data_IF_340377785944
#
_entry.id   IF_340377785944
#
_cell.length_a   1.000
_cell.length_b   1.000
_cell.length_c   1.000
_cell.angle_alpha   90.00
_cell.angle_beta   90.00
_cell.angle_gamma   90.00
#
_symmetry.space_group_name_H-M   'P 1'
#
loop_
_entity.id
_entity.type
_entity.pdbx_description
1 polymer ?
#
# COMPACT_ATOMS: atom_id res chain seq x y z
N UNK A 1 -0.43 32.79 51.22
CA UNK A 1 -0.65 33.82 49.31
C UNK A 1 0.04 32.53 48.24
N UNK A 2 1.34 32.38 48.16
CA UNK A 2 2.15 31.42 47.73
C UNK A 2 1.68 30.00 47.81
N UNK A 3 1.04 29.45 49.06
CA UNK A 3 0.81 28.10 49.04
C UNK A 3 -0.65 28.01 48.36
N UNK A 4 -1.54 28.83 48.47
CA UNK A 4 -2.95 28.86 48.06
C UNK A 4 -2.49 28.86 46.33
N UNK A 5 -1.40 29.84 45.51
CA UNK A 5 -1.30 29.88 44.35
C UNK A 5 -0.63 28.42 43.80
N UNK A 6 0.03 27.73 44.56
CA UNK A 6 0.16 26.65 44.10
C UNK A 6 -0.47 25.79 44.00
N UNK A 7 -1.30 25.36 45.24
CA UNK A 7 -2.45 24.43 45.31
C UNK A 7 -3.43 25.03 44.15
N UNK A 8 -3.55 26.08 43.72
CA UNK A 8 -4.71 26.47 42.40
C UNK A 8 -3.91 26.14 40.93
N UNK A 9 -2.58 26.39 41.08
CA UNK A 9 -1.27 25.64 40.25
C UNK A 9 -1.71 23.88 39.60
N UNK A 10 -1.23 23.56 40.48
CA UNK A 10 -1.45 22.50 41.07
C UNK A 10 -3.12 21.32 40.33
N UNK A 11 -4.35 22.07 41.22
CA UNK A 11 -5.43 21.38 40.68
C UNK A 11 -5.45 22.13 39.20
N UNK A 12 -5.17 23.10 38.61
CA UNK A 12 -5.57 23.40 37.04
C UNK A 12 -4.42 22.38 35.99
N UNK A 13 -3.10 22.63 36.32
CA UNK A 13 -2.21 21.23 35.65
C UNK A 13 -2.80 19.97 35.84
N UNK A 14 -3.53 19.13 37.02
CA UNK A 14 -4.17 18.27 37.31
C UNK A 14 -5.17 17.63 36.10
N UNK A 15 -6.25 18.63 36.07
CA UNK A 15 -7.86 18.98 35.44
C UNK A 15 -6.83 18.60 33.93
N UNK A 16 -5.87 19.85 33.09
CA UNK A 16 -5.22 19.22 31.93
C UNK A 16 -4.66 18.36 31.95
N UNK A 17 -3.83 18.11 32.69
CA UNK A 17 -3.23 16.38 32.51
C UNK A 17 -3.98 15.67 32.13
N UNK A 18 -5.33 15.36 32.92
CA UNK A 18 -6.77 14.40 32.46
C UNK A 18 -6.60 14.51 31.47
N UNK A 19 -7.32 15.87 30.84
CA UNK A 19 -7.71 16.12 29.80
C UNK A 19 -7.09 15.78 28.42
N UNK A 20 -5.41 16.22 28.95
CA UNK A 20 -4.51 15.55 27.75
C UNK A 20 -4.47 13.69 27.40
N UNK A 21 -4.97 13.29 28.51
CA UNK A 21 -4.67 11.96 28.91
C UNK A 21 -6.18 11.21 27.74
N UNK A 22 -6.92 11.79 28.45
CA UNK A 22 -8.34 11.56 27.30
C UNK A 22 -8.58 11.31 25.78
N UNK A 23 -7.55 13.02 25.55
CA UNK A 23 -7.70 13.09 24.07
C UNK A 23 -6.43 12.21 23.40
N UNK A 24 -5.53 12.05 24.01
CA UNK A 24 -4.53 10.73 23.42
C UNK A 24 -5.03 9.49 23.32
N UNK A 25 -5.71 9.03 24.35
CA UNK A 25 -6.55 7.84 24.46
C UNK A 25 -7.77 7.45 23.30
N UNK A 26 -8.42 8.60 23.08
CA UNK A 26 -9.24 9.03 21.60
C UNK A 26 -8.71 9.07 20.56
N UNK A 27 -7.72 9.43 20.48
CA UNK A 27 -6.83 9.42 19.30
C UNK A 27 -6.46 8.14 18.62
N UNK A 28 -5.55 7.34 20.04
CA UNK A 28 -5.21 5.79 19.97
C UNK A 28 -6.48 4.94 19.66
N UNK A 29 -7.40 5.59 19.93
CA UNK A 29 -8.77 4.53 19.50
C UNK A 29 -9.24 4.75 18.21
N UNK A 30 -9.20 5.81 18.35
CA UNK A 30 -9.44 6.39 16.24
C UNK A 30 -8.72 5.71 15.74
N UNK A 31 -7.17 5.78 15.67
CA UNK A 31 -6.39 4.84 14.98
C UNK A 31 -6.33 3.27 14.54
N UNK A 32 -6.95 3.06 15.68
CA UNK A 32 -7.35 1.44 15.96
C UNK A 32 -8.56 1.29 14.65
N UNK A 33 -9.75 1.61 14.88
CA UNK A 33 -10.88 1.67 14.70
C UNK A 33 -10.70 2.35 13.10
N UNK A 34 -9.63 2.74 12.65
CA UNK A 34 -8.83 2.94 11.30
C UNK A 34 -8.50 1.95 10.63
N UNK A 35 -7.70 1.15 11.54
CA UNK A 35 -6.49 -0.45 11.12
C UNK A 35 -7.58 -1.76 11.20
N UNK A 36 -8.75 -1.49 11.57
CA UNK A 36 -9.91 -2.83 11.73
C UNK A 36 -10.79 -2.31 10.56
N UNK A 37 -10.89 -1.17 10.17
CA UNK A 37 -11.52 -1.05 9.35
C UNK A 37 -11.21 -1.16 8.13
N UNK A 38 -9.69 -0.99 8.09
CA UNK A 38 -8.89 -1.68 6.77
C UNK A 38 -8.73 -2.73 6.56
N UNK A 39 -8.28 -3.47 7.74
CA UNK A 39 -8.78 -4.90 8.10
C UNK A 39 -10.07 -5.57 7.63
N UNK A 40 -10.79 -5.28 8.22
CA UNK A 40 -12.29 -5.51 7.67
C UNK A 40 -12.64 -6.00 6.40
N UNK A 41 -11.83 -4.57 5.00
CA UNK A 41 -12.07 -4.32 4.08
C UNK A 41 -11.20 -5.57 2.88
N UNK A 42 -9.78 -5.62 4.00
CA UNK A 42 -8.87 -6.43 3.05
C UNK A 42 -8.51 -8.09 3.71
N UNK A 43 -9.47 -8.55 4.56
CA UNK A 43 -9.40 -9.57 5.57
C UNK A 43 -10.47 -10.25 5.27
N UNK A 44 -10.14 -11.68 5.28
CA UNK A 44 -11.46 -12.90 4.67
C UNK A 44 -11.64 -13.60 5.69
N UNK A 45 -12.53 -14.47 6.07
CA UNK A 45 -12.50 -15.56 6.52
C UNK A 45 -11.55 -17.09 6.71
N UNK A 46 -10.75 -16.62 5.02
CA UNK A 46 -9.57 -17.86 4.95
C UNK A 46 -8.72 -16.94 4.17
N UNK A 47 -7.51 -17.49 3.80
CA UNK A 47 -6.12 -17.30 2.88
C UNK A 47 -7.06 -16.97 1.64
N UNK A 48 -7.74 -17.31 0.49
CA UNK A 48 -8.20 -17.29 -0.49
C UNK A 48 -8.73 -16.19 -0.32
N UNK A 49 -9.67 -15.93 0.37
CA UNK A 49 -10.85 -14.89 0.15
C UNK A 49 -10.09 -13.17 1.06
N UNK A 50 -8.91 -13.51 1.70
CA UNK A 50 -8.18 -12.52 2.53
C UNK A 50 -6.91 -12.23 1.01
N UNK A 51 -6.73 -13.18 0.62
CA UNK A 51 -6.06 -12.30 -1.05
C UNK A 51 -6.70 -11.74 -2.06
N UNK A 52 -8.06 -12.42 -1.96
CA UNK A 52 -9.32 -11.72 -2.98
C UNK A 52 -9.42 -10.51 -2.19
N UNK A 53 -9.65 -9.89 -1.44
CA UNK A 53 -10.30 -8.76 -0.71
C UNK A 53 -9.17 -7.63 -0.41
N UNK A 54 -7.81 -7.94 0.01
CA UNK A 54 -6.78 -7.31 -0.33
C UNK A 54 -6.41 -7.18 -1.79
N UNK A 55 -6.44 -7.69 -2.62
CA UNK A 55 -6.47 -7.18 -4.59
C UNK A 55 -7.54 -6.13 -4.70
N UNK A 56 -9.33 -6.77 -4.26
CA UNK A 56 -9.91 -5.67 -4.41
C UNK A 56 -9.39 -4.34 -3.74
N UNK A 57 -9.07 -4.48 -2.69
CA UNK A 57 -8.83 -3.19 -1.99
C UNK A 57 -7.46 -2.29 -2.55
N UNK A 58 -6.37 -2.61 -2.69
CA UNK A 58 -5.63 -2.25 -2.81
C UNK A 58 -5.49 -1.55 -4.33
N UNK A 59 -6.23 -2.41 -5.74
CA UNK A 59 -6.72 -2.16 -6.98
C UNK A 59 -7.36 -0.94 -6.73
N UNK A 60 -8.23 -0.76 -6.15
CA UNK A 60 -9.38 0.26 -5.87
C UNK A 60 -8.15 1.62 -5.36
N UNK A 61 -7.45 1.50 -4.27
CA UNK A 61 -7.23 2.73 -3.88
C UNK A 61 -5.84 3.02 -5.50
N UNK A 62 -5.28 2.20 -6.06
CA UNK A 62 -4.72 2.48 -7.53
C UNK A 62 -5.45 3.16 -8.34
N UNK A 63 -6.34 2.57 -8.66
CA UNK A 63 -7.45 3.41 -9.52
C UNK A 63 -8.49 4.62 -9.13
N UNK A 64 -8.13 4.95 -7.24
CA UNK A 64 -8.41 6.12 -7.61
C UNK A 64 -7.45 7.04 -7.69
N UNK A 65 -6.15 7.05 -7.74
CA UNK A 65 -5.16 7.92 -8.76
C UNK A 65 -5.30 8.24 -10.31
N UNK A 66 -6.11 9.09 -10.68
CA UNK A 66 -5.43 9.60 -12.42
C UNK A 66 -4.81 9.79 -12.71
N UNK A 67 -4.33 9.97 -13.73
CA UNK A 67 -2.71 10.49 -14.42
C UNK A 67 -2.94 12.29 -14.02
N UNK A 68 -3.40 12.83 -14.40
CA UNK A 68 -3.76 14.20 -14.39
C UNK A 68 -4.88 14.65 -13.58
N UNK A 69 -4.20 15.11 -12.49
CA UNK A 69 -5.13 16.20 -11.18
C UNK A 69 -3.85 16.66 -10.82
N UNK A 70 -4.78 18.13 -10.56
CA UNK A 70 -3.51 19.40 -9.73
C UNK A 70 -3.55 18.97 -8.53
N UNK A 71 -3.84 17.61 -7.72
CA UNK A 71 -4.43 17.17 -6.35
C UNK A 71 -3.87 16.04 -6.07
N UNK A 72 -2.91 15.20 -7.01
CA UNK A 72 -2.67 14.00 -7.16
C UNK A 72 -1.77 14.14 -5.77
N UNK A 73 -0.70 14.68 -5.79
CA UNK A 73 -0.11 14.57 -4.53
C UNK A 73 -0.58 14.38 -3.42
N UNK A 74 -1.17 15.34 -3.12
CA UNK A 74 -2.10 15.17 -2.10
C UNK A 74 -2.71 13.75 -1.50
N UNK A 75 -3.20 13.44 -2.66
CA UNK A 75 -4.53 12.28 -2.55
C UNK A 75 -3.60 11.34 -2.66
N UNK A 76 -1.80 11.46 -2.98
CA UNK A 76 -1.22 9.96 -2.96
C UNK A 76 -0.99 10.02 -1.74
N UNK A 77 -0.37 11.60 -1.08
CA UNK A 77 -0.22 11.32 0.50
C UNK A 77 -1.45 10.71 1.23
N UNK A 78 -2.39 10.94 0.96
CA UNK A 78 -3.78 10.19 1.53
C UNK A 78 -3.72 8.93 1.62
N UNK A 79 -3.83 8.20 0.50
CA UNK A 79 -3.57 6.66 0.18
C UNK A 79 -2.53 5.81 0.62
N UNK A 80 -1.30 6.11 0.45
CA UNK A 80 -0.12 5.41 0.33
C UNK A 80 -0.39 5.06 1.88
N UNK A 81 -0.73 5.36 3.16
CA UNK A 81 -0.84 4.97 4.74
C UNK A 81 -1.70 3.35 4.46
N UNK A 82 -3.10 3.50 3.87
CA UNK A 82 -3.51 2.31 3.87
C UNK A 82 -3.38 1.24 2.85
N UNK A 83 -2.69 1.83 1.91
CA UNK A 83 -1.74 0.32 0.49
C UNK A 83 -0.80 -0.04 1.68
N UNK A 84 0.06 0.71 2.05
CA UNK A 84 1.55 0.36 2.39
C UNK A 84 1.40 -0.80 3.83
N UNK A 85 0.26 -0.29 4.21
CA UNK A 85 -0.55 -1.71 5.74
C UNK A 85 -0.78 -2.69 5.26
N UNK A 86 -2.04 -2.88 4.24
CA UNK A 86 -2.23 -3.97 3.30
C UNK A 86 -0.94 -5.35 2.92
N UNK A 87 -0.16 -4.36 2.02
CA UNK A 87 1.18 -4.98 1.59
C UNK A 87 1.89 -5.51 2.86
N UNK A 88 1.79 -4.64 3.82
CA UNK A 88 2.82 -4.95 4.92
C UNK A 88 2.51 -6.61 6.07
N UNK A 89 0.52 -6.66 5.57
CA UNK A 89 0.25 -7.79 6.27
C UNK A 89 0.36 -9.22 5.50
N UNK A 90 0.16 -8.60 4.14
CA UNK A 90 0.34 -10.16 3.19
C UNK A 90 1.60 -10.40 3.16
N UNK A 91 2.80 -9.59 2.97
CA UNK A 91 4.19 -9.78 3.15
C UNK A 91 4.66 -10.71 4.71
N UNK A 92 3.91 -10.27 5.81
CA UNK A 92 3.61 -10.90 6.78
C UNK A 92 3.15 -12.56 7.03
N UNK A 93 1.99 -12.38 6.72
CA UNK A 93 1.34 -13.69 6.41
C UNK A 93 2.07 -14.99 5.38
N UNK A 94 2.82 -14.26 4.60
CA UNK A 94 3.52 -14.96 3.49
C UNK A 94 4.73 -15.76 3.90
N UNK A 95 5.57 -14.54 4.85
CA UNK A 95 7.03 -15.16 5.08
C UNK A 95 6.54 -15.97 6.87
N UNK A 96 5.12 -16.00 7.08
CA UNK A 96 5.68 -16.69 8.23
C UNK A 96 4.87 -17.99 7.75
N UNK A 97 4.15 -18.25 6.47
CA UNK A 97 3.62 -19.51 5.73
C UNK A 97 4.97 -20.30 5.48
N UNK A 98 6.23 -19.34 4.36
CA UNK A 98 7.43 -19.65 4.06
C UNK A 98 8.30 -19.94 5.25
N UNK A 99 7.99 -20.18 6.87
CA UNK A 99 9.19 -20.04 7.67
C UNK A 99 10.46 -19.32 7.56
N UNK A 100 9.96 -18.04 6.98
CA UNK A 100 11.35 -16.61 7.43
C UNK A 100 11.17 -16.30 8.42
N UNK A 101 9.98 -15.85 8.95
CA UNK A 101 10.01 -15.53 10.16
C UNK A 101 9.88 -16.35 11.38
N UNK A 102 10.92 -15.80 12.24
CA UNK A 102 11.68 -16.71 13.49
C UNK A 102 11.30 -16.08 14.83
N UNK A 103 10.54 -14.84 14.73
CA UNK A 103 10.92 -13.52 15.87
C UNK A 103 10.10 -14.35 17.02
N UNK A 104 10.60 -14.18 18.06
CA UNK A 104 9.57 -15.26 18.66
C UNK A 104 8.28 -14.16 19.39
N UNK A 105 8.49 -12.95 19.80
CA UNK A 105 7.07 -12.26 19.79
C UNK A 105 6.17 -12.37 19.00
N UNK A 106 6.63 -12.61 17.40
CA UNK A 106 5.71 -12.78 16.58
C UNK A 106 5.00 -13.86 16.55
N UNK A 107 5.92 -15.11 17.02
CA UNK A 107 5.32 -16.38 16.99
C UNK A 107 4.60 -16.89 17.98
N UNK A 108 4.90 -16.39 19.22
CA UNK A 108 4.48 -16.81 20.60
C UNK A 108 2.62 -17.33 20.42
N UNK A 109 1.64 -16.43 19.82
CA UNK A 109 0.11 -16.65 19.81
C UNK A 109 -0.31 -16.82 18.30
N UNK A 110 0.93 -17.19 17.55
CA UNK A 110 0.07 -17.35 15.94
C UNK A 110 -0.25 -19.28 16.34
N UNK A 111 -1.59 -19.32 15.52
CA UNK A 111 -1.88 -19.92 15.06
C UNK A 111 -2.35 -20.12 13.79
N UNK A 112 -2.32 -21.10 12.66
CA UNK A 112 -2.66 -20.75 11.84
C UNK A 112 -3.83 -21.34 11.26
N UNK A 113 -4.44 -21.97 11.90
CA UNK A 113 -6.02 -22.45 11.48
C UNK A 113 -7.24 -20.87 12.15
N UNK A 114 -6.29 -20.21 12.90
CA UNK A 114 -6.92 -19.36 13.98
C UNK A 114 -6.86 -18.05 13.10
N UNK A 115 -5.72 -17.90 12.05
CA UNK A 115 -5.17 -16.41 11.85
C UNK A 115 -6.25 -15.29 11.48
N UNK A 116 -7.15 -16.18 10.54
CA UNK A 116 -8.48 -15.02 9.81
C UNK A 116 -9.62 -15.35 11.08
N UNK A 117 -9.24 -16.04 12.13
CA UNK A 117 -10.91 -16.14 13.17
C UNK A 117 -10.40 -14.53 13.81
N UNK A 118 -11.79 -14.07 14.18
CA UNK A 118 -11.76 -12.79 14.61
C UNK A 118 -12.07 -13.40 16.20
N UNK A 119 -10.99 -12.80 16.94
CA UNK A 119 -10.88 -12.96 18.59
C UNK A 119 -10.84 -11.23 19.23
N UNK A 120 -12.29 -10.93 19.35
CA UNK A 120 -12.87 -9.54 20.05
C UNK A 120 -12.41 -9.97 21.37
N UNK A 121 -12.60 -10.50 21.91
CA UNK A 121 -12.56 -11.05 23.37
C UNK A 121 -11.05 -11.03 24.13
N UNK A 122 -10.43 -11.72 23.41
CA UNK A 122 -8.36 -11.84 24.09
C UNK A 122 -8.08 -10.45 23.62
N UNK A 123 -7.48 -9.56 24.76
CA UNK A 123 -6.75 -8.86 24.10
C UNK A 123 -5.40 -9.27 24.06
N UNK A 124 -4.83 -10.54 24.00
CA UNK A 124 -3.76 -10.95 23.75
C UNK A 124 -3.75 -11.75 22.20
N UNK A 125 -4.72 -11.92 21.64
CA UNK A 125 -4.97 -12.28 20.50
C UNK A 125 -4.40 -12.07 19.16
N UNK A 126 -3.70 -12.83 18.33
CA UNK A 126 -3.00 -12.44 17.30
C UNK A 126 -3.03 -10.96 16.85
N UNK A 127 -4.09 -10.56 16.73
CA UNK A 127 -4.90 -9.33 15.71
C UNK A 127 -4.02 -8.20 16.52
N UNK A 128 -4.41 -8.17 18.08
CA UNK A 128 -3.87 -7.35 18.96
C UNK A 128 -3.06 -7.11 19.18
N UNK A 129 -2.01 -8.06 18.87
CA UNK A 129 -0.84 -8.65 19.44
C UNK A 129 0.65 -7.97 18.47
N UNK A 130 0.08 -8.52 17.66
CA UNK A 130 1.02 -8.71 16.49
C UNK A 130 0.81 -7.61 14.67
N UNK A 131 -0.82 -7.92 14.37
CA UNK A 131 -1.32 -7.30 13.50
C UNK A 131 -1.94 -5.90 13.42
N UNK A 132 -1.87 -5.43 14.15
CA UNK A 132 -2.24 -3.88 14.66
C UNK A 132 -1.01 -2.97 15.00
N UNK A 133 -0.02 -3.76 15.72
CA UNK A 133 1.16 -2.60 16.14
C UNK A 133 1.82 -2.81 14.16
N UNK A 134 1.97 -3.75 13.27
CA UNK A 134 1.96 -3.82 12.39
C UNK A 134 1.55 -2.56 11.68
N UNK A 135 0.32 -2.80 11.43
CA UNK A 135 -0.41 -1.11 10.98
C UNK A 135 -0.46 -0.43 11.09
N UNK A 136 -0.64 -0.05 12.72
CA UNK A 136 -0.63 1.06 13.46
C UNK A 136 1.07 1.85 12.68
N UNK A 137 2.78 1.01 13.22
CA UNK A 137 3.78 1.21 12.77
C UNK A 137 3.65 1.39 10.85
N UNK A 138 3.07 0.82 10.16
CA UNK A 138 3.04 1.13 8.53
C UNK A 138 2.28 2.24 8.20
N UNK A 139 0.70 2.56 8.63
CA UNK A 139 0.31 3.83 8.63
C UNK A 139 1.16 5.06 9.18
N UNK A 140 1.70 5.30 10.30
CA UNK A 140 1.93 6.15 11.09
C UNK A 140 3.77 6.26 10.55
N UNK A 141 4.46 5.56 9.84
CA UNK A 141 5.82 5.62 9.56
C UNK A 141 6.22 7.19 9.38
N UNK A 142 5.17 7.81 8.40
CA UNK A 142 5.91 8.95 8.38
C UNK A 142 4.76 9.95 8.61
N UNK A 143 4.61 9.82 9.57
CA UNK A 143 3.26 11.04 10.27
C UNK A 143 4.01 12.09 10.98
N UNK A 144 5.53 12.10 11.10
CA UNK A 144 6.44 13.19 11.73
C UNK A 144 5.96 14.49 10.41
N UNK A 145 5.82 13.91 9.28
CA UNK A 145 5.94 15.26 8.54
C UNK A 145 4.61 16.14 8.45
N UNK A 146 4.02 15.77 9.69
CA UNK A 146 2.85 16.33 10.01
C UNK A 146 2.94 17.40 10.96
N UNK A 147 4.00 17.24 11.84
CA UNK A 147 4.73 18.05 13.14
C UNK A 147 4.86 19.30 12.66
N UNK A 148 4.64 20.92 13.26
CA UNK A 148 4.44 22.04 12.78
C UNK A 148 6.34 22.32 12.45
N UNK A 149 7.41 21.71 13.09
CA UNK A 149 8.65 21.95 12.62
C UNK A 149 8.56 21.51 11.08
N UNK A 150 8.50 20.52 10.61
CA UNK A 150 8.65 20.26 9.53
C UNK A 150 7.56 20.98 8.49
N UNK A 151 6.08 21.35 8.66
CA UNK A 151 5.03 21.94 7.95
C UNK A 151 6.40 23.41 7.46
N UNK A 152 6.36 23.95 8.40
CA UNK A 152 7.40 25.21 8.34
C UNK A 152 8.30 24.60 7.43
N UNK A 153 9.27 23.57 7.73
CA UNK A 153 10.66 23.31 6.10
C UNK A 153 10.45 23.18 4.73
N UNK A 154 8.91 22.36 5.18
CA UNK A 154 8.92 21.66 3.37
C UNK A 154 7.59 23.14 2.86
N UNK A 155 6.69 23.64 3.59
CA UNK A 155 6.32 24.99 2.98
C UNK A 155 6.69 26.41 3.17
N UNK A 156 7.63 26.62 4.04
CA UNK A 156 8.53 27.57 3.99
C UNK A 156 7.73 28.55 5.09
N UNK A 157 8.29 29.98 5.92
CA UNK A 157 7.54 30.53 7.14
C UNK A 157 6.21 30.83 6.70
N UNK A 158 6.08 31.04 5.34
CA UNK A 158 4.57 31.75 5.47
C UNK A 158 3.99 30.83 4.39
N UNK A 159 4.14 30.06 3.74
CA UNK A 159 3.49 28.72 3.14
C UNK A 159 3.78 28.80 1.84
N UNK A 160 4.95 29.36 1.28
CA UNK A 160 5.30 29.93 0.02
C UNK A 160 5.71 29.14 -1.10
N UNK A 161 6.38 27.83 -0.61
CA UNK A 161 6.88 26.30 -0.93
C UNK A 161 5.76 25.39 -1.39
N UNK A 162 5.83 24.62 -2.01
CA UNK A 162 5.52 23.43 -2.36
C UNK A 162 6.06 22.51 -1.85
N UNK A 163 5.43 21.72 -0.78
CA UNK A 163 5.44 20.91 0.40
C UNK A 163 6.18 19.36 -0.24
N UNK A 164 6.13 19.22 -2.01
CA UNK A 164 6.04 18.02 -2.82
C UNK A 164 7.84 18.42 -3.89
N UNK A 165 7.73 19.28 -3.36
CA UNK A 165 8.94 20.21 -4.64
C UNK A 165 10.16 19.00 -4.25
N UNK A 166 11.03 18.92 -4.97
CA UNK A 166 13.05 18.38 -4.67
C UNK A 166 13.28 19.06 -3.82
N UNK A 167 13.71 18.35 -2.56
CA UNK A 167 14.32 19.13 -1.61
C UNK A 167 15.76 19.38 -2.26
N UNK A 168 16.79 19.66 -1.93
CA UNK A 168 18.04 19.95 -1.79
C UNK A 168 18.81 18.67 -0.66
N UNK A 169 19.88 18.55 -0.91
CA UNK A 169 20.59 17.21 -0.30
C UNK A 169 20.75 17.30 1.27
N UNK A 170 20.80 18.79 1.77
CA UNK A 170 21.19 19.15 3.03
C UNK A 170 19.35 19.10 3.71
N UNK A 171 18.51 19.84 3.48
CA UNK A 171 17.54 19.76 3.53
C UNK A 171 16.56 18.82 3.73
N UNK A 172 16.87 17.86 2.66
CA UNK A 172 16.49 15.94 2.70
C UNK A 172 17.03 15.88 4.07
N UNK A 173 17.90 15.57 4.16
CA UNK A 173 18.85 14.94 5.50
C UNK A 173 18.24 15.39 6.66
N UNK A 174 17.94 17.09 6.87
CA UNK A 174 17.12 17.28 8.18
C UNK A 174 16.24 16.97 7.82
N UNK A 175 14.85 17.06 7.18
CA UNK A 175 13.46 16.62 7.00
C UNK A 175 13.18 14.87 7.39
N UNK A 176 14.35 13.84 7.06
CA UNK A 176 14.29 12.69 7.08
C UNK A 176 14.61 12.50 8.82
N UNK A 177 15.56 13.02 9.78
CA UNK A 177 16.25 13.43 10.46
C UNK A 177 14.87 13.94 11.65
N UNK A 178 14.11 14.61 11.21
CA UNK A 178 13.39 15.04 12.00
C UNK A 178 11.91 14.42 11.82
N UNK A 179 11.48 13.97 10.94
CA UNK A 179 10.54 12.75 10.58
C UNK A 179 10.42 11.91 11.38
N UNK A 180 11.60 11.18 11.34
CA UNK A 180 12.12 10.24 12.15
C UNK A 180 11.90 10.61 13.97
N UNK A 181 12.54 11.41 14.22
CA UNK A 181 11.98 12.01 15.73
C UNK A 181 10.68 11.85 16.11
N UNK A 182 10.18 13.04 15.40
CA UNK A 182 8.42 13.32 15.27
C UNK A 182 7.71 12.11 15.16
N UNK A 183 8.11 11.06 14.71
CA UNK A 183 7.39 10.01 13.98
C UNK A 183 7.32 8.96 15.44
N UNK A 184 8.50 8.62 16.27
CA UNK A 184 8.62 7.70 17.23
C UNK A 184 7.92 8.76 18.63
N UNK A 185 8.42 10.39 18.60
CA UNK A 185 7.65 10.83 19.96
C UNK A 185 6.17 10.36 19.80
N UNK A 186 5.71 11.13 18.41
CA UNK A 186 3.93 10.43 18.14
C UNK A 186 3.53 9.24 18.46
N UNK A 187 4.07 8.40 18.55
CA UNK A 187 4.05 6.68 18.54
C UNK A 187 3.96 6.66 20.28
N UNK A 188 5.10 7.07 20.99
CA UNK A 188 5.27 6.82 22.07
C UNK A 188 4.33 7.70 22.73
N UNK A 189 3.87 8.71 22.59
CA UNK A 189 3.82 9.83 23.25
C UNK A 189 2.66 10.71 22.94
N UNK A 190 2.10 10.59 21.56
CA UNK A 190 0.78 11.09 21.38
C UNK A 190 -0.38 10.01 20.72
N UNK A 191 -0.11 8.38 20.59
CA UNK A 191 -0.87 7.72 20.63
C UNK A 191 -0.67 6.99 22.31
N UNK A 192 0.67 5.79 22.33
CA UNK A 192 0.98 5.33 23.37
C UNK A 192 0.27 4.15 23.74
N UNK A 193 -0.17 3.75 24.80
CA UNK A 193 -0.63 2.62 25.02
C UNK A 193 -2.02 3.14 25.30
N UNK A 194 -3.22 2.00 25.38
CA UNK A 194 -4.53 1.99 25.64
C UNK A 194 -4.70 2.17 27.12
N UNK A 195 -6.23 2.00 27.29
CA UNK A 195 -5.96 1.78 28.95
C UNK A 195 -6.65 0.55 29.39
N UNK A 196 -6.48 -0.09 30.85
CA UNK A 196 -7.76 -1.23 30.60
C UNK A 196 -9.10 -1.19 30.80
N UNK A 197 -10.04 -1.52 30.63
CA UNK A 197 -11.39 -1.00 30.91
C UNK A 197 -11.88 -2.11 31.93
N UNK A 198 -10.90 -2.84 32.83
CA UNK A 198 -11.31 -4.29 34.01
C UNK A 198 -11.13 -3.20 35.32
N UNK A 199 -11.94 -3.69 35.89
CA UNK A 199 -12.32 -3.05 37.56
C UNK A 199 -11.25 -3.66 38.67
N UNK A 200 -10.55 -5.25 38.15
CA UNK A 200 -9.86 -5.48 39.01
C UNK A 200 -8.34 -5.28 38.99
N UNK A 201 -7.50 -4.82 39.21
CA UNK A 201 -6.36 -4.86 39.50
C UNK A 201 -5.05 -6.06 38.73
N UNK A 202 -5.66 -7.01 39.04
CA UNK A 202 -4.85 -8.45 38.04
C UNK A 202 -4.81 -8.19 36.77
N UNK A 203 -6.11 -7.99 36.50
CA UNK A 203 -6.85 -8.07 35.17
C UNK A 203 -6.04 -6.05 34.00
N UNK A 204 -6.05 -5.12 35.25
CA UNK A 204 -5.55 -3.54 34.69
C UNK A 204 -3.89 -4.31 34.12
N UNK A 205 -3.47 -4.52 35.19
CA UNK A 205 -1.86 -4.80 35.23
C UNK A 205 -1.87 -5.72 34.43
N UNK A 206 -2.39 -7.06 33.78
CA UNK A 206 -1.92 -7.66 32.73
C UNK A 206 -2.41 -7.04 31.49
N UNK A 207 -2.86 -6.14 31.56
CA UNK A 207 -3.53 -5.06 29.86
C UNK A 207 -2.64 -4.50 29.62
N UNK A 208 -1.91 -3.67 31.00
CA UNK A 208 -0.89 -2.18 31.11
C UNK A 208 0.29 -3.14 30.22
N UNK A 209 0.54 -4.51 30.75
CA UNK A 209 1.50 -5.38 30.52
C UNK A 209 2.02 -5.28 28.95
N UNK A 210 0.70 -6.10 28.30
CA UNK A 210 0.75 -6.18 27.36
C UNK A 210 0.34 -5.42 26.32
N UNK A 211 -0.04 -4.22 26.57
CA UNK A 211 -0.01 -3.04 25.72
C UNK A 211 1.44 -2.46 25.79
N UNK A 212 2.11 -2.44 26.99
CA UNK A 212 3.95 -2.00 26.73
C UNK A 212 4.41 -2.85 25.82
N UNK A 213 4.06 -4.15 26.21
CA UNK A 213 4.82 -5.49 24.86
C UNK A 213 4.28 -5.01 23.23
N UNK A 214 2.78 -4.69 23.02
CA UNK A 214 2.69 -3.92 21.65
C UNK A 214 3.50 -2.23 21.32
N UNK A 215 3.66 -1.49 22.50
CA UNK A 215 3.92 -0.04 22.10
C UNK A 215 5.74 -0.56 22.15
N UNK A 216 6.02 -1.30 22.08
CA UNK A 216 7.62 -2.04 22.11
C UNK A 216 8.32 -2.34 21.04
N UNK A 217 7.00 -3.24 20.50
CA UNK A 217 7.07 -4.52 19.04
C UNK A 217 7.22 -2.76 18.15
N UNK A 218 6.28 -2.47 17.87
CA UNK A 218 5.27 -1.32 17.43
C UNK A 218 6.63 0.17 16.79
N UNK A 219 7.61 0.28 18.12
CA UNK A 219 8.47 1.66 18.25
C UNK A 219 9.55 0.45 17.35
N UNK A 220 9.99 -0.77 17.89
CA UNK A 220 11.33 -1.70 17.42
C UNK A 220 11.08 -1.73 15.77
N UNK A 221 9.66 -1.65 15.33
CA UNK A 221 9.73 -2.05 13.69
C UNK A 221 9.96 -0.65 12.93
N UNK A 222 9.62 0.63 13.69
CA UNK A 222 9.95 1.52 12.87
C UNK A 222 11.31 2.23 13.29
N UNK A 223 11.60 1.75 14.77
CA UNK A 223 13.49 2.24 14.77
C UNK A 223 14.14 1.35 13.58
N UNK A 224 13.91 0.24 13.42
CA UNK A 224 14.75 -0.65 12.86
C UNK A 224 14.66 -0.43 11.73
N UNK A 225 13.43 -0.58 10.70
CA UNK A 225 13.23 -0.08 9.31
C UNK A 225 13.66 1.58 9.16
N UNK A 226 13.95 2.27 9.77
CA UNK A 226 14.69 3.83 9.20
C UNK A 226 16.55 2.99 9.26
N UNK A 227 16.73 1.93 10.14
CA UNK A 227 18.33 1.50 10.23
C UNK A 227 18.34 0.83 9.04
N UNK A 228 20.21 0.31 8.98
CA UNK A 228 20.47 -0.51 7.78
C UNK A 228 20.28 -1.77 8.45
N UNK A 229 19.71 -2.30 9.49
CA UNK A 229 19.78 -3.21 10.11
C UNK A 229 18.73 -4.02 9.24
N UNK A 230 18.76 -5.32 9.06
CA UNK A 230 17.64 -6.70 8.59
C UNK A 230 17.03 -7.21 9.55
N UNK A 231 15.55 -7.43 9.12
CA UNK A 231 15.10 -8.17 9.85
C UNK A 231 13.61 -7.82 9.97
N UNK A 232 12.60 -7.86 10.99
CA UNK A 232 11.48 -7.98 10.99
C UNK A 232 10.55 -6.66 10.67
N UNK A 233 11.62 -5.84 10.70
CA UNK A 233 11.05 -4.22 10.56
C UNK A 233 10.98 -4.46 9.21
N UNK A 234 11.43 -5.07 8.05
CA UNK A 234 11.28 -5.13 6.54
C UNK A 234 9.98 -5.27 6.02
N UNK A 235 9.15 -5.98 6.95
CA UNK A 235 8.05 -5.85 6.92
C UNK A 235 6.86 -4.85 6.86
N UNK A 236 7.64 -3.73 7.43
CA UNK A 236 7.33 -2.18 7.32
C UNK A 236 7.54 -1.17 5.97
N UNK A 237 9.18 -2.12 6.01
CA UNK A 237 10.32 -1.12 5.15
C UNK A 237 9.94 -1.19 3.41
N UNK A 238 9.93 -2.34 3.31
CA UNK A 238 9.48 -2.98 1.36
C UNK A 238 8.53 -2.61 0.93
N UNK A 239 7.15 -2.60 1.88
CA UNK A 239 6.14 -2.06 1.27
C UNK A 239 6.18 -0.42 1.04
N UNK A 240 7.06 0.53 2.30
CA UNK A 240 6.97 1.98 2.12
C UNK A 240 7.65 2.35 0.92
N UNK A 241 9.05 1.17 0.33
CA UNK A 241 9.43 1.74 -1.01
C UNK A 241 8.67 1.55 -1.51
N UNK A 242 7.68 0.64 -1.76
CA UNK A 242 7.32 0.07 -2.71
C UNK A 242 6.05 0.84 -3.12
N UNK A 243 5.44 1.44 -2.40
CA UNK A 243 4.25 2.38 -1.82
C UNK A 243 4.78 3.89 -2.17
N UNK A 244 6.36 4.54 -2.26
CA UNK A 244 6.49 5.49 -3.12
C UNK A 244 6.64 5.62 -4.15
N UNK A 245 6.40 4.24 -5.13
CA UNK A 245 6.40 4.58 -6.52
C UNK A 245 5.11 4.28 -7.01
N UNK A 246 4.54 3.76 -6.28
CA UNK A 246 3.38 3.38 -6.95
C UNK A 246 2.00 4.86 -6.15
N UNK A 247 2.36 5.33 -5.23
CA UNK A 247 1.52 6.87 -5.15
C UNK A 247 2.86 7.53 -4.56
N UNK A 248 3.29 8.09 -6.12
CA UNK A 248 4.78 9.16 -6.26
C UNK A 248 4.03 10.68 -5.83
N UNK A 249 4.70 11.71 -5.20
CA UNK A 249 4.03 12.80 -5.33
C UNK A 249 4.93 13.91 -5.64
N UNK A 250 5.90 13.24 -6.80
CA UNK A 250 6.60 14.10 -8.02
C UNK A 250 5.88 14.56 -8.65
N UNK A 251 5.90 15.68 -9.22
CA UNK A 251 5.26 16.31 -10.47
C UNK A 251 5.11 15.24 -12.05
N UNK A 252 6.46 14.55 -12.54
CA UNK A 252 6.60 13.90 -13.45
C UNK A 252 5.92 12.36 -13.21
N UNK A 253 4.78 12.17 -12.21
CA UNK A 253 4.39 10.68 -12.25
C UNK A 253 3.89 10.39 -13.55
N UNK A 254 4.47 9.20 -13.25
CA UNK A 254 3.58 8.74 -14.83
C UNK A 254 3.24 7.36 -14.50
N UNK A 255 1.80 6.38 -14.66
CA UNK A 255 1.36 5.66 -14.21
C UNK A 255 2.09 4.56 -15.45
N UNK A 256 2.57 4.63 -16.59
CA UNK A 256 3.35 3.81 -16.95
C UNK A 256 4.21 3.00 -16.55
N UNK A 257 5.25 3.95 -15.48
CA UNK A 257 6.22 3.58 -14.89
C UNK A 257 6.15 2.66 -13.59
N UNK A 258 4.71 2.42 -13.40
CA UNK A 258 4.81 1.71 -11.62
C UNK A 258 5.88 0.36 -12.03
N UNK A 259 5.42 -0.05 -13.48
CA UNK A 259 6.55 -1.61 -12.83
C UNK A 259 8.23 -1.32 -12.46
N UNK A 260 8.57 0.07 -12.63
CA UNK A 260 9.67 0.19 -11.94
C UNK A 260 9.92 0.12 -10.32
N UNK A 261 8.70 -0.13 -9.34
CA UNK A 261 8.59 -0.55 -8.39
C UNK A 261 9.49 -1.68 -8.10
N UNK A 262 8.71 -2.88 -8.63
CA UNK A 262 9.41 -3.81 -8.98
C UNK A 262 10.75 -4.13 -8.68
N UNK A 263 11.47 -3.48 -10.21
CA UNK A 263 12.32 -3.36 -10.27
C UNK A 263 13.18 -2.57 -9.08
N UNK A 264 12.81 -1.46 -8.19
CA UNK A 264 13.72 -0.79 -7.19
C UNK A 264 14.06 -1.88 -5.92
N UNK A 265 13.10 -2.44 -6.21
CA UNK A 265 13.08 -3.76 -4.75
C UNK A 265 14.11 -4.72 -5.21
N UNK A 266 14.17 -5.07 -6.35
CA UNK A 266 15.48 -6.28 -6.95
C UNK A 266 16.67 -5.16 -6.63
N UNK A 267 16.55 -4.40 -7.16
CA UNK A 267 18.24 -3.58 -7.15
C UNK A 267 18.69 -3.08 -5.93
N UNK A 268 17.45 -2.81 -4.97
CA UNK A 268 17.90 -2.61 -3.13
C UNK A 268 18.22 -4.15 -2.70
N UNK A 269 17.91 -5.48 -3.05
CA UNK A 269 18.03 -6.78 -2.63
C UNK A 269 19.48 -6.67 -3.18
N UNK A 270 19.20 -6.65 -4.69
CA UNK A 270 21.18 -6.88 -5.36
C UNK A 270 21.89 -5.86 -4.33
N UNK A 271 21.76 -4.94 -4.43
CA UNK A 271 22.85 -3.94 -3.28
C UNK A 271 22.68 -3.94 -1.87
N UNK A 272 22.08 -5.22 -1.53
CA UNK A 272 21.81 -5.75 -0.21
C UNK A 272 22.02 -4.61 0.82
N UNK A 273 20.60 -3.82 0.36
CA UNK A 273 20.39 -2.32 1.60
C UNK A 273 19.06 -3.12 1.63
N UNK A 274 18.27 -4.23 1.41
CA UNK A 274 17.22 -4.50 2.33
C UNK A 274 17.52 -6.22 1.96
N UNK A 275 16.78 -7.10 3.06
CA UNK A 275 16.99 -8.74 2.76
C UNK A 275 16.10 -9.11 1.27
N UNK A 276 17.41 -10.10 0.25
CA UNK A 276 17.17 -10.74 -0.51
C UNK A 276 15.90 -11.81 -0.33
N UNK A 277 16.10 -12.60 0.47
CA UNK A 277 14.61 -13.61 0.84
C UNK A 277 13.41 -12.71 0.92
N UNK A 278 13.51 -11.62 1.50
CA UNK A 278 11.98 -11.37 1.88
C UNK A 278 11.79 -10.26 0.64
N UNK A 279 12.65 -9.89 -0.09
CA UNK A 279 12.16 -9.00 -1.07
C UNK A 279 11.76 -9.99 -1.90
N UNK A 280 12.98 -11.51 -2.10
CA UNK A 280 11.95 -12.10 -2.98
C UNK A 280 10.52 -12.93 -2.61
N UNK A 281 9.98 -13.05 -1.39
CA UNK A 281 8.35 -13.45 -0.75
C UNK A 281 7.74 -12.05 -1.09
N UNK A 282 8.37 -11.10 -1.14
CA UNK A 282 7.38 -9.72 -1.65
C UNK A 282 7.15 -9.73 -3.32
N UNK A 283 8.22 -10.01 -4.01
CA UNK A 283 8.43 -10.36 -5.45
C UNK A 283 7.22 -11.12 -5.66
N UNK A 284 7.37 -12.30 -4.88
CA UNK A 284 6.42 -13.09 -5.50
C UNK A 284 4.69 -12.76 -4.80
N UNK A 285 4.39 -11.60 -4.33
CA UNK A 285 2.91 -11.25 -3.75
C UNK A 285 2.54 -10.44 -4.99
N UNK A 286 3.48 -9.24 -4.86
CA UNK A 286 2.75 -8.35 -6.10
C UNK A 286 3.62 -8.33 -7.48
N UNK A 287 4.24 -9.41 -7.63
CA UNK A 287 4.95 -9.31 -8.94
C UNK A 287 5.50 -7.80 -9.90
N UNK A 288 6.06 -8.41 -11.39
CA UNK A 288 6.26 -6.95 -11.83
C UNK A 288 5.34 -6.06 -11.93
N UNK A 289 3.88 -6.41 -12.41
CA UNK A 289 3.16 -5.36 -12.51
C UNK A 289 2.15 -5.07 -11.35
N UNK A 290 2.26 -3.51 -10.41
CA UNK A 290 1.17 -3.54 -9.57
C UNK A 290 -0.17 -3.75 -10.11
N UNK A 291 -0.56 -4.03 -8.92
CA UNK A 291 -2.23 -3.87 -9.11
C UNK A 291 -2.65 -3.02 -9.30
N UNK A 292 -3.98 -2.93 -10.24
CA UNK A 292 -4.47 -2.13 -11.33
C UNK A 292 -3.49 -1.28 -12.06
N UNK A 293 -2.50 -1.52 -12.21
CA UNK A 293 -1.51 -1.71 -13.99
C UNK A 293 -2.67 -1.90 -15.20
N UNK A 294 -2.39 -0.75 -16.27
CA UNK A 294 -3.27 -1.42 -17.45
C UNK A 294 -1.90 -2.24 -18.28
N UNK A 295 -2.55 -3.37 -18.38
CA UNK A 295 -1.45 -4.05 -19.65
C UNK A 295 -2.70 -4.03 -21.03
N UNK A 296 -1.51 -4.28 -22.16
CA UNK A 296 -2.11 -4.19 -22.97
C UNK A 296 -1.59 -5.96 -23.62
N UNK A 297 -2.44 -6.67 -24.07
CA UNK A 297 -1.75 -8.02 -24.71
C UNK A 297 -2.33 -8.45 -25.91
N UNK A 298 -1.61 -9.65 -26.48
CA UNK A 298 -1.80 -10.34 -27.98
C UNK A 298 -3.08 -11.17 -27.21
N UNK A 299 -4.11 -10.63 -28.39
CA UNK A 299 -5.17 -11.81 -28.34
C UNK A 299 -5.02 -13.07 -28.51
N UNK A 300 -5.47 -13.58 -27.86
CA UNK A 300 -5.51 -15.63 -28.48
C UNK A 300 -6.94 -15.87 -28.95
N UNK A 301 -7.52 -17.00 -29.86
CA UNK A 301 -8.14 -17.75 -30.34
C UNK A 301 -8.56 -19.00 -28.97
N UNK A 302 -9.44 -19.40 -29.14
CA UNK A 302 -9.66 -20.65 -28.21
C UNK A 302 -9.06 -21.83 -27.48
N UNK A 303 -8.12 -22.08 -29.35
CA UNK A 303 -7.03 -22.66 -29.40
C UNK A 303 -5.74 -22.38 -28.88
N UNK A 304 -5.73 -20.90 -28.34
CA UNK A 304 -4.58 -20.70 -28.06
C UNK A 304 -3.25 -19.55 -29.03
N UNK A 305 -4.16 -19.96 -30.34
CA UNK A 305 -3.20 -19.02 -31.25
C UNK A 305 -3.29 -17.55 -31.09
N UNK A 306 -1.88 -17.32 -31.34
CA UNK A 306 -2.25 -15.84 -31.39
C UNK A 306 -3.01 -14.81 -32.44
N UNK A 307 -3.40 -14.06 -32.00
CA UNK A 307 -4.16 -13.16 -33.19
C UNK A 307 -3.25 -11.61 -33.54
N UNK A 308 -4.08 -10.99 -34.42
CA UNK A 308 -2.85 -10.11 -35.24
C UNK A 308 -3.56 -8.92 -34.56
N UNK A 309 -3.95 -8.91 -33.22
CA UNK A 309 -4.37 -7.50 -32.51
C UNK A 309 -4.16 -7.67 -31.20
N UNK A 310 -4.16 -6.91 -30.44
CA UNK A 310 -4.00 -6.33 -29.36
C UNK A 310 -5.89 -6.64 -28.85
N UNK A 311 -5.72 -6.57 -27.45
CA UNK A 311 -6.62 -6.68 -26.35
C UNK A 311 -6.07 -5.75 -24.87
N UNK A 312 -6.99 -5.20 -24.08
CA UNK A 312 -6.31 -4.30 -22.73
C UNK A 312 -7.00 -5.49 -21.39
N UNK A 313 -6.45 -5.63 -20.16
CA UNK A 313 -6.50 -6.01 -19.07
C UNK A 313 -6.12 -5.40 -17.99
N UNK A 314 -6.55 -5.07 -16.57
CA UNK A 314 -6.35 -4.79 -15.56
C UNK A 314 -5.43 -5.86 -14.76
N UNK A 315 -4.52 -5.36 -13.95
CA UNK A 315 -3.61 -6.43 -13.07
C UNK A 315 -5.40 -6.29 -11.70
N UNK A 316 -5.28 -7.61 -11.68
CA UNK A 316 -6.42 -7.43 -10.64
C UNK A 316 -6.53 -8.10 -9.34
N UNK A 317 -5.65 -9.55 -9.43
CA UNK A 317 -5.28 -10.26 -8.25
C UNK A 317 -3.46 -10.53 -8.09
N UNK A 318 -3.57 -10.34 -6.88
CA UNK A 318 -1.84 -10.57 -6.07
C UNK A 318 -1.17 -12.19 -6.46
N UNK A 319 0.00 -12.94 -5.93
CA UNK A 319 0.63 -14.02 -6.14
C UNK A 319 0.61 -14.77 -7.54
N UNK A 320 1.19 -14.00 -8.59
CA UNK A 320 0.67 -13.93 -9.71
C UNK A 320 2.04 -15.22 -9.81
N UNK A 321 1.38 -16.93 -11.05
CA UNK A 321 2.49 -17.80 -10.95
C UNK A 321 3.92 -17.31 -11.30
N UNK A 322 4.48 -16.26 -11.85
CA UNK A 322 5.52 -15.83 -12.16
C UNK A 322 5.65 -14.65 -12.52
N UNK A 323 6.73 -13.86 -11.72
CA UNK A 323 7.14 -12.36 -11.35
C UNK A 323 6.88 -11.74 -12.92
N UNK A 324 7.35 -11.89 -13.97
CA UNK A 324 6.88 -12.11 -14.92
C UNK A 324 5.85 -11.99 -15.64
N UNK A 325 4.39 -12.61 -15.14
CA UNK A 325 2.80 -12.79 -16.14
C UNK A 325 2.57 -11.73 -14.47
N UNK A 326 1.07 -11.55 -15.08
CA UNK A 326 0.02 -11.04 -14.17
C UNK A 326 -1.43 -11.59 -14.71
N UNK A 327 -2.31 -11.37 -13.28
CA UNK A 327 -3.28 -12.42 -13.11
C UNK A 327 -4.44 -11.00 -13.11
N UNK A 328 -5.11 -10.81 -14.32
CA UNK A 328 -5.62 -9.42 -14.90
C UNK A 328 -7.19 -9.89 -14.78
N UNK A 329 -7.82 -8.89 -15.04
CA UNK A 329 -9.33 -8.90 -15.14
C UNK A 329 -9.10 -8.20 -16.97
N UNK A 330 -9.74 -9.31 -17.65
CA UNK A 330 -9.81 -9.04 -19.25
C UNK A 330 -10.79 -7.78 -19.43
N UNK A 331 -10.46 -6.50 -19.98
CA UNK A 331 -11.64 -4.91 -19.94
C UNK A 331 -11.98 -4.90 -21.26
N UNK A 332 -11.01 -6.15 -22.34
CA UNK A 332 -11.66 -5.89 -23.46
C UNK A 332 -11.92 -7.24 -23.80
N UNK A 333 -12.70 -7.84 -25.30
CA UNK A 333 -12.69 -8.89 -26.14
C UNK A 333 -13.26 -8.73 -27.46
N UNK A 334 -12.72 -9.10 -28.70
CA UNK A 334 -12.93 -8.86 -29.75
C UNK A 334 -13.02 -7.68 -30.15
N UNK A 335 -12.05 -6.59 -29.50
CA UNK A 335 -11.68 -5.00 -29.80
C UNK A 335 -12.94 -4.29 -29.09
N UNK A 336 -13.53 -4.95 -28.34
CA UNK A 336 -14.78 -4.07 -27.64
C UNK A 336 -14.87 -4.04 -26.18
N UNK A 337 -15.13 -3.40 -25.53
CA UNK A 337 -15.05 -2.98 -23.89
C UNK A 337 -16.15 -3.91 -23.13
N UNK A 338 -15.95 -4.70 -22.04
CA UNK A 338 -16.61 -5.75 -21.48
C UNK A 338 -17.00 -4.92 -20.16
N UNK A 339 -18.62 -4.69 -19.75
CA UNK A 339 -18.78 -4.34 -18.64
C UNK A 339 -18.64 -5.10 -17.76
N UNK A 340 -18.68 -6.42 -18.13
CA UNK A 340 -18.26 -7.85 -17.10
C UNK A 340 -16.75 -8.68 -17.56
N UNK A 341 -15.98 -8.51 -16.42
CA UNK A 341 -14.34 -9.20 -16.99
C UNK A 341 -14.73 -10.85 -16.91
N UNK A 342 -13.42 -11.83 -17.20
CA UNK A 342 -13.09 -12.88 -16.81
C UNK A 342 -11.87 -12.80 -16.29
N UNK A 343 -11.43 -13.80 -15.00
CA UNK A 343 -10.02 -13.38 -14.64
C UNK A 343 -9.04 -14.55 -15.19
N UNK A 344 -7.82 -13.50 -16.23
CA UNK A 344 -7.37 -14.94 -16.50
C UNK A 344 -5.28 -14.48 -16.29
N UNK A 345 -4.27 -14.91 -16.56
CA UNK A 345 -3.33 -15.25 -16.67
C UNK A 345 -2.23 -14.81 -17.84
N UNK A 346 -1.89 -13.74 -18.10
CA UNK A 346 -0.93 -12.54 -19.19
C UNK A 346 -0.11 -13.38 -18.71
N UNK A 347 0.50 -14.01 -20.20
CA UNK A 347 1.63 -14.55 -20.00
C UNK A 347 2.77 -13.29 -20.72
N UNK A 348 4.18 -13.21 -20.33
CA UNK A 348 4.97 -12.39 -20.68
C UNK A 348 5.49 -12.34 -22.24
N UNK A 349 4.93 -13.93 -22.71
CA UNK A 349 5.11 -13.74 -24.88
C UNK A 349 3.94 -12.99 -24.89
N UNK A 350 2.73 -12.19 -24.42
CA UNK A 350 1.62 -11.83 -24.95
C UNK A 350 1.31 -10.56 -24.47
N UNK A 351 1.97 -9.99 -23.24
CA UNK A 351 2.13 -9.06 -22.88
C UNK A 351 2.83 -7.91 -23.35
N UNK A 352 2.20 -7.07 -23.78
CA UNK A 352 3.19 -6.02 -25.03
C UNK A 352 3.92 -4.79 -23.87
N UNK A 353 4.08 -5.17 -22.73
CA UNK A 353 5.31 -4.51 -21.85
C UNK A 353 6.65 -5.01 -22.40
N UNK A 354 6.36 -5.96 -22.56
CA UNK A 354 8.04 -7.28 -23.39
C UNK A 354 8.00 -6.32 -24.27
N UNK A 355 9.09 -6.25 -24.59
CA UNK A 355 9.89 -6.21 -26.42
C UNK A 355 10.18 -7.41 -26.76
N UNK A 356 10.15 -8.28 -26.58
CA UNK A 356 9.50 -9.67 -27.55
C UNK A 356 8.23 -9.83 -27.98
N UNK A 357 6.91 -9.73 -27.18
CA UNK A 357 5.93 -9.34 -27.89
C UNK A 357 5.44 -8.39 -28.83
N UNK A 358 5.78 -6.91 -28.27
CA UNK A 358 5.76 -6.41 -29.35
C UNK A 358 6.07 -6.56 -30.64
N UNK A 359 7.27 -6.98 -30.38
CA UNK A 359 7.92 -7.10 -32.37
C UNK A 359 7.08 -8.19 -32.68
N UNK A 360 6.17 -9.19 -32.32
CA UNK A 360 5.38 -9.94 -33.00
C UNK A 360 4.42 -9.18 -34.04
N UNK A 361 3.54 -8.01 -33.63
CA UNK A 361 2.56 -7.20 -34.08
C UNK A 361 3.30 -5.88 -34.74
N UNK A 362 4.90 -5.71 -34.72
CA UNK A 362 5.33 -5.14 -35.54
C UNK A 362 5.39 -5.18 -37.28
N UNK A 363 5.40 -6.89 -37.53
CA UNK A 363 4.63 -7.25 -38.62
C UNK A 363 3.57 -7.06 -39.38
N UNK A 364 2.31 -6.56 -38.27
CA UNK A 364 1.27 -6.60 -39.36
C UNK A 364 1.44 -5.31 -39.61
N UNK A 365 -0.11 -5.23 -40.45
CA UNK A 365 -0.29 -4.28 -41.32
C UNK A 365 -0.56 -3.04 -40.58
N UNK A 366 0.20 -1.31 -40.39
CA UNK A 366 -0.11 -0.73 -39.77
C UNK A 366 -1.69 -0.13 -39.79
N UNK A 367 -2.58 -0.44 -41.08
CA UNK A 367 -3.48 0.06 -41.18
C UNK A 367 -4.62 -0.74 -40.57
N UNK A 368 -4.50 -1.78 -40.08
CA UNK A 368 -5.04 -3.02 -39.45
C UNK A 368 -5.05 -2.67 -37.77
N UNK A 369 -3.38 -2.37 -37.40
CA UNK A 369 -3.02 -1.92 -35.58
C UNK A 369 -3.67 -0.36 -35.73
N UNK A 370 -4.29 0.66 -36.44
CA UNK A 370 -4.81 1.71 -36.58
C UNK A 370 -6.20 1.12 -36.17
N UNK A 371 -6.99 0.54 -36.89
CA UNK A 371 -8.12 0.16 -36.68
C UNK A 371 -8.58 -0.09 -35.24
N UNK A 372 -7.42 -1.24 -34.81
CA UNK A 372 -7.34 -1.27 -33.30
C UNK A 372 -7.54 -0.50 -32.03
N UNK A 373 -6.43 0.15 -32.52
CA UNK A 373 -6.68 1.55 -31.92
C UNK A 373 -7.79 2.26 -31.48
N UNK A 374 -8.61 2.66 -32.97
CA UNK A 374 -9.40 3.23 -33.21
C UNK A 374 -10.71 2.95 -32.41
N UNK A 375 -10.83 1.79 -32.29
CA UNK A 375 -11.65 0.61 -31.80
C UNK A 375 -11.94 0.65 -29.95
N UNK A 376 -10.33 0.30 -30.33
CA UNK A 376 -9.96 0.52 -28.22
C UNK A 376 -9.44 1.83 -27.82
N UNK A 377 -10.06 2.83 -27.92
CA UNK A 377 -9.97 4.47 -27.83
C UNK A 377 -11.30 5.32 -27.55
N UNK A 378 -11.30 5.76 -26.63
CA UNK A 378 -13.07 6.56 -26.27
C UNK A 378 -12.90 7.79 -26.72
N UNK A 379 -11.82 8.47 -27.53
CA UNK A 379 -11.34 9.46 -27.77
C UNK A 379 -10.53 9.30 -28.83
N UNK A 380 -10.46 8.93 -30.00
CA UNK A 380 -9.20 8.55 -31.27
C UNK A 380 -9.66 9.81 -32.29
N UNK A 381 -8.70 11.52 -31.28
CA UNK A 381 -8.60 12.78 -32.15
C UNK A 381 -7.15 12.90 -33.06
N UNK A 382 -7.32 12.93 -34.12
CA UNK A 382 -6.09 13.45 -35.23
C UNK A 382 -4.83 13.80 -35.06
N UNK A 383 -4.66 14.26 -33.34
CA UNK A 383 -3.65 14.87 -32.58
C UNK A 383 -2.95 14.19 -31.67
N UNK A 384 -3.76 13.11 -31.73
CA UNK A 384 -3.05 11.61 -30.35
C UNK A 384 -1.88 11.14 -30.97
N UNK A 385 -0.82 11.73 -30.64
CA UNK A 385 0.75 11.07 -30.68
C UNK A 385 0.54 9.62 -30.07
N UNK A 386 -0.16 8.75 -29.78
CA UNK A 386 -0.28 7.43 -28.94
C UNK A 386 0.54 6.47 -30.49
N UNK A 387 1.39 5.59 -29.60
CA UNK A 387 2.12 4.43 -30.99
C UNK A 387 0.89 3.80 -30.84
N UNK A 388 0.74 3.10 -32.34
CA UNK A 388 -0.05 2.03 -33.07
C UNK A 388 0.04 0.58 -31.93
N UNK A 389 1.23 0.90 -31.15
CA UNK A 389 1.48 -0.66 -30.19
C UNK A 389 1.85 -0.31 -29.10
N UNK A 390 1.11 -0.21 -27.95
CA UNK A 390 1.33 0.71 -26.84
C UNK A 390 1.60 -0.83 -25.86
N UNK A 391 2.36 0.09 -25.05
CA UNK A 391 3.07 -0.69 -23.77
C UNK A 391 2.54 -0.59 -22.46
N UNK A 392 1.73 0.10 -22.48
CA UNK A 392 0.69 0.27 -21.38
C UNK A 392 -0.53 1.20 -22.39
N UNK A 393 -1.70 0.87 -21.29
CA UNK A 393 -2.96 1.56 -21.36
C UNK A 393 -3.74 1.96 -20.13
N UNK A 394 -4.21 3.21 -20.30
CA UNK A 394 -4.32 3.68 -19.30
C UNK A 394 -5.88 3.57 -18.76
N UNK A 395 -5.97 2.89 -17.19
CA UNK A 395 -7.00 1.74 -16.89
C UNK A 395 -8.06 2.81 -16.49
N UNK A 396 -7.95 4.06 -16.33
CA UNK A 396 -9.11 5.37 -15.98
C UNK A 396 -9.85 5.26 -17.30
N UNK A 397 -9.46 5.02 -18.28
CA UNK A 397 -10.22 5.02 -19.49
C UNK A 397 -11.75 3.97 -19.43
N UNK A 398 -11.12 3.02 -18.91
CA UNK A 398 -12.59 1.96 -18.48
C UNK A 398 -13.69 2.69 -18.12
N UNK A 399 -13.29 3.42 -17.00
CA UNK A 399 -14.43 3.48 -16.20
C UNK A 399 -15.16 5.02 -16.25
N UNK A 400 -14.82 5.56 -17.73
CA UNK A 400 -15.47 6.44 -18.02
C UNK A 400 -17.05 6.13 -18.74
N UNK A 401 -16.84 4.98 -19.15
CA UNK A 401 -18.40 4.26 -19.25
C UNK A 401 -19.14 3.90 -17.92
N UNK A 402 -20.66 4.11 -18.10
CA UNK A 402 -21.10 4.29 -16.43
C UNK A 402 -21.13 2.71 -16.63
N UNK A 403 -21.49 2.10 -17.28
CA UNK A 403 -21.96 0.35 -16.83
C UNK A 403 -20.45 -0.66 -16.89
N UNK A 404 -19.31 0.32 -16.96
CA UNK A 404 -17.99 -0.12 -16.59
C UNK A 404 -17.74 0.48 -14.94
N UNK A 405 -18.33 0.91 -14.62
CA UNK A 405 -17.48 1.31 -13.13
C UNK A 405 -17.27 0.65 -11.97
N UNK A 406 -17.48 -0.66 -11.94
CA UNK A 406 -17.90 -1.76 -10.96
C UNK A 406 -16.61 -2.87 -11.53
N UNK A 407 -15.45 -2.83 -11.60
CA UNK A 407 -14.49 -3.73 -12.13
C UNK A 407 -15.09 -5.16 -11.72
N UNK A 408 -14.91 -5.37 -10.60
CA UNK A 408 -15.69 -7.05 -9.93
C UNK A 408 -17.21 -7.45 -9.88
N UNK A 409 -17.54 -6.69 -11.26
CA UNK A 409 -18.74 -7.22 -11.58
C UNK A 409 -18.91 -8.56 -12.20
N UNK A 410 -19.15 -9.71 -11.62
CA UNK A 410 -19.45 -11.23 -12.33
C UNK A 410 -20.22 -11.03 -13.08
N UNK A 411 -20.70 -12.03 -14.19
CA UNK A 411 -21.91 -12.13 -14.91
C UNK A 411 -22.50 -13.15 -14.37
N UNK A 412 -24.00 -12.52 -13.90
CA UNK A 412 -25.06 -13.27 -13.05
C UNK A 412 -25.13 -14.47 -13.89
#
# INVERSE_FOLDING_TARGET
>A
MLEQRLEYLYKKYLVEHLSQQDLRIRRLNNAIDVCLDILSLSEGEDYESTQLKSAKFLTTLVLFSPENDKKLAELHHRLKPAYKAVLGLRLLDKLVTDDVIKNAYMMKDYDADKRYEPDTTNFECYTQAVILPIMLAAIFQDVGLQHPSLIQLLEGEEGNKDRFRLLENQERAEMLALNYQHTLDYLKNGLGCQQAGAEKEQEITAFDEAEQKRLKFQLGLVLDANSSKRGTSEIIKIPQIYSSVIFSTKRDYQRKNLPTASMLIAQLAIKKAISPEVSDVFMSIVGRFPLGFGITYIAQDQDGNELDFYEYAIVSRLNPPEPTQAICRLVTKKMMFLPYGITDVIKKSQNLHFQAARRKLIKIDPKRLAEVMEKLSHNYGVGNNKPLIPYFWEPNEYFFVQGNQNLWSSRK
#
